data_IF_203796435912
#
_entry.id   IF_203796435912
#
_cell.length_a   1.000
_cell.length_b   1.000
_cell.length_c   1.000
_cell.angle_alpha   90.00
_cell.angle_beta   90.00
_cell.angle_gamma   90.00
#
_symmetry.space_group_name_H-M   'P 1'
#
loop_
_entity.id
_entity.type
_entity.pdbx_description
1 polymer ?
#
# COMPACT_ATOMS: atom_id res chain seq x y z
N UNK A 1 -10.77 -9.18 4.55
CA UNK A 1 -10.35 -10.13 3.61
C UNK A 1 -9.48 -11.68 4.51
N UNK A 2 -8.65 -10.89 5.48
CA UNK A 2 -8.21 -11.91 5.90
C UNK A 2 -9.48 -12.90 7.09
N UNK A 3 -9.72 -11.70 7.87
CA UNK A 3 -11.12 -13.13 8.99
C UNK A 3 -12.04 -13.46 7.59
N UNK A 4 -12.41 -13.26 6.76
CA UNK A 4 -13.19 -14.33 6.16
C UNK A 4 -12.27 -15.38 5.30
N UNK A 5 -11.24 -15.02 5.58
CA UNK A 5 -10.22 -17.01 5.18
C UNK A 5 -10.37 -17.66 6.17
N UNK A 6 -9.96 -16.87 6.85
CA UNK A 6 -10.49 -17.44 8.54
C UNK A 6 -11.65 -18.51 8.71
N UNK A 7 -12.97 -17.27 8.45
CA UNK A 7 -13.96 -18.05 8.94
C UNK A 7 -13.99 -19.47 7.47
N UNK A 8 -13.76 -19.51 7.00
CA UNK A 8 -13.32 -20.35 5.72
C UNK A 8 -12.79 -21.31 5.95
N UNK A 9 -11.94 -21.62 6.78
CA UNK A 9 -10.70 -22.13 7.31
C UNK A 9 -11.88 -22.98 8.60
N UNK A 10 -12.39 -22.18 9.51
CA UNK A 10 -12.87 -22.61 10.91
C UNK A 10 -14.54 -23.62 10.28
N UNK A 11 -14.93 -22.72 9.40
CA UNK A 11 -16.32 -23.77 8.47
C UNK A 11 -15.88 -25.07 8.11
N UNK A 12 -14.60 -25.02 7.16
CA UNK A 12 -14.31 -26.38 6.78
C UNK A 12 -13.90 -27.84 7.94
N UNK A 13 -13.72 -27.25 9.02
CA UNK A 13 -13.07 -27.97 10.08
C UNK A 13 -14.13 -28.71 10.53
N UNK A 14 -15.63 -27.59 10.49
CA UNK A 14 -17.13 -27.94 11.39
C UNK A 14 -17.23 -29.09 10.31
N UNK A 15 -17.20 -29.54 8.84
CA UNK A 15 -17.77 -30.07 7.94
C UNK A 15 -16.81 -31.47 7.66
N UNK A 16 -15.67 -31.12 8.10
CA UNK A 16 -14.31 -32.51 7.85
C UNK A 16 -14.66 -33.49 9.27
N UNK A 17 -14.52 -32.73 10.49
CA UNK A 17 -14.48 -33.38 11.95
C UNK A 17 -15.99 -33.50 12.73
N UNK A 18 -15.88 -34.70 13.55
CA UNK A 18 -17.51 -34.92 14.21
C UNK A 18 -17.23 -34.37 15.25
N UNK A 19 -16.37 -33.60 15.87
CA UNK A 19 -15.84 -32.70 16.62
C UNK A 19 -14.96 -31.78 16.55
N UNK A 20 -15.31 -30.93 16.02
CA UNK A 20 -14.71 -29.84 15.10
C UNK A 20 -13.61 -29.05 16.17
N UNK A 21 -13.57 -28.45 17.69
CA UNK A 21 -13.35 -28.14 18.55
C UNK A 21 -12.04 -28.52 19.18
N UNK A 22 -12.10 -30.02 19.21
CA UNK A 22 -11.16 -30.98 20.01
C UNK A 22 -10.14 -30.95 18.17
N UNK A 23 -10.58 -31.19 17.52
CA UNK A 23 -9.77 -30.95 16.01
C UNK A 23 -9.37 -30.12 15.92
N UNK A 24 -9.52 -28.83 15.91
CA UNK A 24 -9.43 -27.22 15.95
C UNK A 24 -8.21 -27.36 17.26
N UNK A 25 -8.41 -27.72 18.76
CA UNK A 25 -7.04 -27.63 19.68
C UNK A 25 -6.22 -28.29 18.93
N UNK A 26 -6.56 -30.03 18.33
CA UNK A 26 -4.79 -31.23 18.18
C UNK A 26 -4.33 -30.35 17.01
N UNK A 27 -5.22 -29.61 16.03
CA UNK A 27 -4.41 -28.98 15.16
C UNK A 27 -3.67 -27.70 15.43
N UNK A 28 -3.33 -27.27 16.63
CA UNK A 28 -2.12 -26.59 17.04
C UNK A 28 -2.29 -25.06 16.71
N UNK A 29 -3.18 -24.36 15.79
CA UNK A 29 -3.10 -23.12 15.24
C UNK A 29 -2.21 -21.81 15.35
N UNK A 30 -1.83 -21.89 16.81
CA UNK A 30 -1.12 -21.18 17.47
C UNK A 30 0.24 -21.38 16.77
N UNK A 31 0.43 -23.07 16.76
CA UNK A 31 2.21 -22.88 16.33
C UNK A 31 1.83 -23.02 14.80
N UNK A 32 1.30 -23.43 14.39
CA UNK A 32 0.92 -23.09 12.90
C UNK A 32 1.22 -21.69 12.17
N UNK A 33 0.87 -20.96 12.75
CA UNK A 33 0.67 -19.64 12.51
C UNK A 33 2.15 -19.27 13.18
N UNK A 34 2.77 -19.48 13.75
CA UNK A 34 4.24 -19.18 14.59
C UNK A 34 5.20 -19.93 13.50
N UNK A 35 5.45 -21.12 13.15
CA UNK A 35 6.44 -21.56 12.23
C UNK A 35 6.11 -22.14 11.16
N UNK A 36 6.86 -22.11 9.76
CA UNK A 36 6.40 -22.32 8.51
C UNK A 36 7.09 -23.76 8.58
N UNK A 37 7.55 -24.50 9.19
CA UNK A 37 7.26 -26.24 9.49
C UNK A 37 6.70 -26.74 9.84
N UNK A 38 5.95 -26.37 10.56
CA UNK A 38 4.67 -26.87 11.57
C UNK A 38 3.76 -26.75 10.63
N UNK A 39 3.45 -25.79 10.19
CA UNK A 39 2.35 -25.14 9.27
C UNK A 39 2.68 -26.50 8.43
N UNK A 40 4.08 -26.52 7.32
CA UNK A 40 3.60 -27.72 6.24
C UNK A 40 3.78 -28.81 6.67
N UNK A 41 4.30 -29.38 7.93
CA UNK A 41 3.69 -30.97 8.31
C UNK A 41 2.10 -30.92 8.61
N UNK A 42 1.48 -29.65 9.23
CA UNK A 42 -0.27 -29.90 9.25
C UNK A 42 -0.75 -29.90 7.98
N UNK A 43 -0.38 -29.48 7.08
CA UNK A 43 -0.77 -29.29 5.97
C UNK A 43 -0.68 -30.48 5.49
N UNK A 44 0.55 -31.27 5.66
CA UNK A 44 0.40 -32.65 5.02
C UNK A 44 -0.27 -33.82 5.88
N UNK A 45 -0.19 -33.48 7.07
CA UNK A 45 -1.22 -34.67 7.77
C UNK A 45 -2.76 -34.48 7.48
N UNK A 46 -2.80 -32.74 7.07
CA UNK A 46 -4.64 -33.11 6.57
C UNK A 46 -5.18 -33.67 5.57
N UNK A 47 -4.21 -34.21 4.70
CA UNK A 47 -4.45 -34.69 3.20
C UNK A 47 -3.72 -36.19 3.58
N UNK A 48 -3.03 -36.62 4.34
CA UNK A 48 -2.60 -37.83 4.47
C UNK A 48 -3.06 -38.48 6.06
N UNK A 49 -3.12 -37.90 6.46
CA UNK A 49 -3.94 -38.53 7.97
C UNK A 49 -5.08 -37.93 8.73
N UNK A 50 -6.02 -37.19 8.01
CA UNK A 50 -6.84 -36.01 8.82
C UNK A 50 -7.59 -36.69 9.79
N UNK A 51 -7.84 -37.93 10.21
CA UNK A 51 -7.93 -38.40 11.47
C UNK A 51 -7.12 -38.13 12.40
N UNK A 52 -5.31 -37.93 12.50
CA UNK A 52 -4.73 -37.62 13.46
C UNK A 52 -5.45 -36.36 13.98
N UNK A 53 -5.86 -35.59 13.86
CA UNK A 53 -6.50 -34.44 14.64
C UNK A 53 -7.96 -34.47 15.07
N UNK A 54 -8.59 -36.04 15.11
CA UNK A 54 -9.71 -36.22 15.66
C UNK A 54 -10.53 -37.03 14.58
N UNK A 55 -11.85 -37.36 14.96
CA UNK A 55 -12.51 -38.44 14.04
C UNK A 55 -13.25 -37.49 13.03
N UNK A 56 -13.45 -37.93 12.20
CA UNK A 56 -14.17 -37.58 10.78
C UNK A 56 -15.60 -37.97 11.18
N UNK A 57 -16.42 -36.53 10.48
CA UNK A 57 -17.50 -36.63 10.23
C UNK A 57 -18.34 -37.76 9.58
N UNK A 58 -19.51 -38.48 10.33
CA UNK A 58 -19.70 -39.38 10.02
C UNK A 58 -19.15 -41.03 9.90
N UNK A 59 -19.72 -42.15 9.70
CA UNK A 59 -19.28 -43.38 10.06
C UNK A 59 -19.36 -43.91 8.75
N UNK A 60 -18.71 -44.97 8.09
CA UNK A 60 -18.43 -45.85 7.14
C UNK A 60 -18.18 -47.48 7.82
N UNK A 61 -18.64 -48.16 6.67
CA UNK A 61 -18.91 -49.61 6.82
C UNK A 61 -19.99 -50.59 6.94
N UNK A 62 -20.11 -52.04 6.75
CA UNK A 62 -21.59 -52.63 6.96
C UNK A 62 -22.57 -51.80 8.01
N UNK A 63 -22.34 -51.64 8.92
CA UNK A 63 -23.35 -51.31 10.19
C UNK A 63 -23.57 -49.72 10.01
N UNK A 64 -23.11 -49.20 8.98
CA UNK A 64 -23.47 -47.36 8.78
C UNK A 64 -24.66 -47.05 8.13
N UNK A 65 -25.36 -46.59 8.89
CA UNK A 65 -26.55 -45.92 8.43
C UNK A 65 -26.09 -45.02 6.52
N UNK A 66 -27.60 -44.42 5.62
CA UNK A 66 -27.24 -43.99 4.85
C UNK A 66 -26.97 -42.19 5.53
N UNK A 67 -27.33 -42.05 6.16
CA UNK A 67 -26.42 -40.42 6.59
C UNK A 67 -25.34 -40.38 6.94
N UNK A 68 -25.06 -41.09 7.90
CA UNK A 68 -23.60 -41.57 8.32
C UNK A 68 -22.74 -41.51 7.11
N UNK A 69 -23.05 -42.26 6.39
CA UNK A 69 -21.96 -42.86 5.14
C UNK A 69 -22.09 -41.22 3.85
N UNK A 70 -23.11 -40.55 4.06
CA UNK A 70 -23.26 -39.49 2.85
C UNK A 70 -22.39 -37.91 3.94
N UNK A 71 -22.47 -38.23 5.66
CA UNK A 71 -22.08 -37.36 6.24
C UNK A 71 -20.63 -37.96 6.19
N UNK A 72 -19.59 -38.75 5.96
CA UNK A 72 -18.44 -39.53 5.57
C UNK A 72 -17.97 -38.89 4.57
N UNK A 73 -18.98 -38.82 3.26
CA UNK A 73 -18.58 -38.41 2.10
C UNK A 73 -18.28 -37.03 1.84
N UNK A 74 -18.91 -36.35 2.69
CA UNK A 74 -18.66 -34.65 2.77
C UNK A 74 -17.69 -34.69 3.52
N UNK A 75 -17.60 -35.14 4.27
CA UNK A 75 -16.30 -34.81 5.52
C UNK A 75 -15.10 -35.32 4.29
N UNK A 76 -14.80 -36.40 3.74
CA UNK A 76 -13.53 -36.74 2.81
C UNK A 76 -13.35 -35.61 1.36
N UNK A 77 -14.47 -34.91 1.30
CA UNK A 77 -14.49 -34.11 0.00
C UNK A 77 -14.12 -32.86 0.97
N UNK A 78 -14.00 -32.41 1.77
CA UNK A 78 -13.90 -31.45 2.60
C UNK A 78 -11.95 -31.02 2.83
N UNK A 79 -11.93 -32.01 3.47
CA UNK A 79 -10.67 -32.37 3.59
C UNK A 79 -9.23 -31.71 2.39
N UNK A 80 -9.06 -32.09 1.72
CA UNK A 80 -8.52 -31.29 0.39
C UNK A 80 -8.87 -29.93 0.59
N UNK A 81 -10.24 -29.63 1.04
CA UNK A 81 -10.53 -28.10 0.87
C UNK A 81 -10.12 -27.24 2.26
N UNK A 82 -9.86 -28.13 3.22
CA UNK A 82 -9.46 -27.48 4.09
C UNK A 82 -7.49 -27.56 3.98
N UNK A 83 -7.31 -27.79 3.61
CA UNK A 83 -6.22 -27.50 3.22
C UNK A 83 -5.06 -26.45 2.49
N UNK A 84 -6.78 -26.30 1.30
CA UNK A 84 -6.32 -24.88 0.55
C UNK A 84 -6.75 -23.62 1.37
N UNK A 85 -7.24 -23.72 2.15
CA UNK A 85 -7.97 -22.76 2.47
C UNK A 85 -7.14 -22.29 3.94
N UNK A 86 -6.23 -23.43 4.19
CA UNK A 86 -5.65 -23.32 5.54
C UNK A 86 -4.15 -22.47 4.51
N UNK A 87 -3.40 -23.07 3.86
CA UNK A 87 -3.02 -22.44 3.04
C UNK A 87 -2.81 -21.29 2.58
N UNK A 88 -3.74 -21.30 1.88
CA UNK A 88 -4.32 -19.46 1.53
C UNK A 88 -3.97 -18.42 2.55
N UNK A 89 -4.89 -19.42 3.49
CA UNK A 89 -4.77 -18.03 4.75
C UNK A 89 -3.62 -17.75 5.44
N UNK A 90 -2.61 -19.06 5.85
CA UNK A 90 -1.28 -18.71 5.94
C UNK A 90 -0.73 -17.99 4.88
N UNK A 91 -0.23 -17.84 3.61
CA UNK A 91 -0.26 -16.86 2.57
C UNK A 91 0.03 -15.68 2.77
N UNK A 92 -1.43 -15.26 2.86
CA UNK A 92 -2.42 -14.03 2.82
C UNK A 92 -1.99 -13.53 4.36
N UNK A 93 -1.69 -13.94 5.42
CA UNK A 93 -0.96 -13.41 6.67
C UNK A 93 0.57 -12.82 6.28
N UNK A 94 1.28 -13.69 5.78
CA UNK A 94 2.58 -14.02 5.58
C UNK A 94 2.33 -12.38 4.27
N UNK A 95 2.25 -12.40 3.56
CA UNK A 95 1.86 -11.19 2.47
C UNK A 95 1.80 -10.18 3.62
N UNK A 96 0.53 -9.70 4.22
CA UNK A 96 -0.09 -9.22 4.78
C UNK A 96 1.40 -8.37 6.00
N UNK A 97 1.82 -9.68 6.89
CA UNK A 97 2.79 -9.25 7.98
C UNK A 97 4.37 -8.65 6.79
N UNK A 98 4.51 -8.70 5.88
CA UNK A 98 5.80 -8.58 5.25
C UNK A 98 5.38 -7.02 4.74
N UNK A 99 4.19 -6.70 3.94
CA UNK A 99 3.70 -5.44 3.51
C UNK A 99 3.71 -4.77 5.19
N UNK A 100 3.17 -4.68 6.47
CA UNK A 100 3.15 -3.69 7.03
C UNK A 100 4.71 -3.95 8.11
N UNK A 101 5.67 -5.09 7.70
CA UNK A 101 7.23 -4.70 8.01
C UNK A 101 7.68 -3.39 7.01
N UNK A 102 7.40 -3.81 5.60
CA UNK A 102 8.08 -2.92 4.88
C UNK A 102 7.75 -1.49 4.81
N UNK A 103 6.29 -1.56 5.28
CA UNK A 103 5.42 -0.21 5.46
C UNK A 103 6.30 0.49 6.74
N UNK A 104 6.77 0.14 7.86
CA UNK A 104 7.07 0.64 8.84
C UNK A 104 8.64 1.04 8.26
N UNK A 105 9.27 -0.19 8.21
CA UNK A 105 11.11 0.04 7.73
C UNK A 105 10.93 1.63 6.88
N UNK A 106 9.63 1.41 5.86
CA UNK A 106 9.84 2.90 4.44
C UNK A 106 9.43 4.21 5.45
N UNK A 107 8.41 3.71 6.23
CA UNK A 107 7.99 5.14 7.31
C UNK A 107 9.46 5.51 7.99
N UNK A 108 10.12 5.10 8.46
CA UNK A 108 11.24 5.24 9.77
C UNK A 108 12.48 5.88 8.39
N UNK A 109 12.72 5.53 7.27
CA UNK A 109 13.77 6.22 6.26
C UNK A 109 12.99 7.61 5.72
N UNK A 110 11.85 7.19 5.74
CA UNK A 110 10.81 8.33 5.13
C UNK A 110 10.95 9.78 6.15
N UNK A 111 11.02 9.27 7.67
CA UNK A 111 10.97 10.31 8.62
C UNK A 111 12.34 10.25 8.81
N UNK A 112 13.60 10.09 8.03
CA UNK A 112 14.96 10.87 8.22
C UNK A 112 15.54 11.20 7.47
N UNK A 113 14.67 11.46 6.84
CA UNK A 113 15.26 12.65 5.18
C UNK A 113 14.66 13.96 5.79
N UNK A 114 16.02 15.24 5.86
CA UNK A 114 15.76 16.32 6.07
C UNK A 114 15.34 16.84 5.10
N UNK A 115 14.48 18.18 5.61
CA UNK A 115 13.51 18.60 4.07
C UNK A 115 14.70 19.85 4.91
N UNK A 116 15.08 20.16 3.42
CA UNK A 116 16.28 21.35 3.11
C UNK A 116 15.59 22.62 3.80
N UNK A 117 16.01 23.72 4.62
CA UNK A 117 15.33 24.90 5.09
C UNK A 117 15.71 25.48 3.63
N UNK A 118 14.42 26.27 3.24
CA UNK A 118 14.83 27.22 2.14
C UNK A 118 15.64 28.32 2.69
N UNK A 119 16.13 29.17 1.63
CA UNK A 119 16.92 30.68 1.95
C UNK A 119 15.68 31.87 1.61
N UNK A 120 15.90 32.74 2.48
CA UNK A 120 14.91 34.19 3.02
C UNK A 120 14.40 33.78 1.05
N UNK A 121 15.75 34.07 0.42
CA UNK A 121 15.07 34.11 -0.95
C UNK A 121 14.15 33.73 -1.26
N UNK A 122 14.53 32.37 -1.14
CA UNK A 122 13.73 31.40 -2.36
C UNK A 122 12.44 30.48 -1.66
N UNK A 123 12.32 31.12 -0.16
CA UNK A 123 10.70 30.67 0.83
C UNK A 123 9.88 32.31 0.15
N UNK A 124 10.55 33.78 0.15
CA UNK A 124 9.83 34.59 -0.48
C UNK A 124 9.17 34.32 -2.27
N UNK A 125 10.31 33.95 -2.97
CA UNK A 125 9.70 33.57 -4.19
C UNK A 125 8.46 32.46 -4.40
N UNK A 126 8.47 31.69 -2.88
CA UNK A 126 7.65 30.29 -3.15
C UNK A 126 6.21 30.92 -2.75
N UNK A 127 6.48 32.23 -1.82
CA UNK A 127 4.93 33.07 -1.27
C UNK A 127 4.76 33.60 -2.47
N UNK A 128 5.06 33.92 -3.52
CA UNK A 128 4.72 34.88 -4.48
C UNK A 128 4.48 33.95 -5.73
N UNK A 129 5.03 32.29 -5.88
CA UNK A 129 4.34 31.42 -6.40
C UNK A 129 2.99 30.80 -5.89
N UNK A 130 3.06 30.75 -4.90
CA UNK A 130 1.39 30.57 -4.07
C UNK A 130 0.78 31.67 -4.30
N UNK A 131 0.84 32.71 -4.01
CA UNK A 131 -0.04 33.87 -4.53
C UNK A 131 -0.82 33.74 -6.09
N UNK A 132 0.31 33.99 -6.51
CA UNK A 132 -0.54 33.46 -8.17
C UNK A 132 -1.23 32.18 -8.33
N UNK A 133 -0.36 30.87 -8.27
CA UNK A 133 -1.14 29.73 -8.07
C UNK A 133 -2.65 30.25 -7.51
N UNK A 134 -2.90 30.34 -6.26
CA UNK A 134 -4.11 31.32 -5.95
C UNK A 134 -5.42 31.81 -6.36
N UNK A 135 -4.28 32.79 -7.23
CA UNK A 135 -5.30 33.42 -8.03
C UNK A 135 -5.14 33.11 -9.41
N UNK A 136 -4.56 32.15 -9.59
CA UNK A 136 -5.05 31.24 -10.71
C UNK A 136 -3.89 31.77 -12.33
N UNK A 137 -3.06 32.37 -11.66
CA UNK A 137 -2.24 33.27 -12.64
C UNK A 137 -0.50 32.08 -13.08
N UNK A 138 -0.86 30.71 -13.61
CA UNK A 138 0.30 29.91 -13.58
C UNK A 138 1.20 30.57 -14.41
N UNK A 139 1.00 31.40 -15.19
CA UNK A 139 2.49 31.60 -16.09
C UNK A 139 2.80 32.78 -15.33
N UNK A 140 2.46 33.65 -13.96
CA UNK A 140 3.04 34.44 -13.59
C UNK A 140 3.94 33.84 -12.08
N UNK A 141 3.14 32.76 -11.78
CA UNK A 141 3.80 31.40 -10.86
C UNK A 141 5.08 31.08 -11.24
N UNK A 142 5.17 30.54 -12.79
CA UNK A 142 6.48 30.29 -13.44
C UNK A 142 7.44 30.82 -13.66
N UNK A 143 6.81 32.34 -14.08
CA UNK A 143 7.91 33.45 -14.14
C UNK A 143 8.55 33.85 -12.63
N UNK A 144 8.01 33.82 -11.50
CA UNK A 144 9.04 34.09 -10.20
C UNK A 144 9.60 32.67 -9.89
N UNK A 145 9.06 31.76 -10.15
CA UNK A 145 9.48 30.39 -9.93
C UNK A 145 11.23 30.08 -10.71
N UNK A 146 11.06 30.51 -12.07
CA UNK A 146 12.13 30.41 -13.04
C UNK A 146 12.96 31.86 -13.17
N UNK A 147 12.67 32.70 -12.43
CA UNK A 147 13.10 34.22 -12.47
C UNK A 147 15.18 34.11 -12.00
N UNK A 148 15.38 33.23 -11.05
CA UNK A 148 17.02 33.22 -10.57
C UNK A 148 17.01 32.17 -10.37
N UNK A 149 18.29 31.25 -11.38
CA UNK A 149 18.51 30.02 -11.32
C UNK A 149 18.94 29.32 -9.82
N UNK A 150 19.87 30.44 -9.25
CA UNK A 150 19.97 29.51 -7.89
C UNK A 150 19.09 29.08 -6.72
N UNK A 151 17.58 30.41 -6.40
CA UNK A 151 16.54 29.93 -6.34
C UNK A 151 15.92 28.55 -7.12
N UNK A 152 15.78 28.69 -8.15
CA UNK A 152 14.97 27.29 -9.09
C UNK A 152 15.36 26.14 -8.48
N UNK A 153 17.27 26.03 -8.40
CA UNK A 153 17.82 24.98 -7.82
C UNK A 153 17.58 24.66 -6.58
N UNK A 154 17.36 25.30 -5.82
CA UNK A 154 17.20 25.34 -4.41
C UNK A 154 15.58 24.85 -3.99
N UNK A 155 14.56 24.95 -5.30
CA UNK A 155 13.00 24.96 -4.95
C UNK A 155 12.95 23.40 -5.95
N UNK A 156 13.70 23.44 -6.87
CA UNK A 156 14.05 21.45 -7.14
C UNK A 156 14.37 20.55 -5.68
N UNK A 157 15.39 20.82 -5.19
CA UNK A 157 16.52 20.20 -4.27
C UNK A 157 15.17 20.13 -2.99
N UNK A 158 14.24 21.29 -3.02
CA UNK A 158 13.50 21.19 -2.04
C UNK A 158 12.05 20.24 -2.58
N UNK A 159 11.68 20.06 -3.31
CA UNK A 159 11.01 19.47 -4.16
C UNK A 159 11.09 18.17 -3.99
N UNK A 160 12.47 17.50 -4.61
CA UNK A 160 12.66 16.54 -4.57
C UNK A 160 12.84 15.55 -3.20
N UNK A 161 13.45 16.50 -1.88
CA UNK A 161 13.44 16.21 -0.69
C UNK A 161 12.06 15.85 -0.12
N UNK A 162 10.61 16.72 -0.27
CA UNK A 162 9.54 16.71 -0.38
C UNK A 162 8.57 15.19 -1.18
N UNK A 163 9.13 14.86 -2.20
CA UNK A 163 8.87 13.69 -2.81
C UNK A 163 9.47 12.51 -2.30
N UNK A 164 10.54 13.03 -1.93
CA UNK A 164 11.54 11.45 -1.43
C UNK A 164 10.72 10.99 0.07
N UNK A 165 10.45 11.83 0.88
CA UNK A 165 9.84 11.98 2.29
C UNK A 165 8.38 11.71 2.11
N UNK A 166 7.65 12.11 1.51
CA UNK A 166 5.62 11.94 1.16
C UNK A 166 5.64 11.63 0.14
N UNK A 167 6.41 11.30 -1.11
CA UNK A 167 5.48 11.15 -2.44
C UNK A 167 5.52 11.96 -3.60
N UNK A 168 5.40 11.62 -4.61
CA UNK A 168 5.89 12.51 -5.66
C UNK A 168 4.51 13.25 -6.35
N UNK A 169 3.41 12.67 -5.79
CA UNK A 169 2.31 13.40 -5.33
C UNK A 169 1.52 13.57 -4.44
N UNK A 170 2.14 13.73 -2.95
CA UNK A 170 1.18 13.54 -1.53
C UNK A 170 0.63 14.61 -1.48
N UNK A 171 0.86 16.37 -2.05
CA UNK A 171 0.46 16.86 -2.11
C UNK A 171 -0.45 17.78 -3.56
N UNK A 172 -0.45 17.06 -4.49
CA UNK A 172 -1.31 16.86 -5.58
C UNK A 172 -2.94 17.07 -5.19
N UNK A 173 -3.00 16.46 -4.59
CA UNK A 173 -4.64 15.76 -3.74
C UNK A 173 -5.47 16.96 -3.61
N UNK A 174 -6.77 17.26 -3.80
CA UNK A 174 -7.62 18.20 -3.31
C UNK A 174 -7.38 17.70 -1.58
N UNK A 175 -7.38 16.34 -1.05
CA UNK A 175 -7.24 16.09 0.24
C UNK A 175 -6.34 16.74 0.90
N UNK A 176 -5.23 16.93 0.49
CA UNK A 176 -4.12 17.81 0.60
C UNK A 176 -3.97 19.56 1.01
N UNK A 177 -4.89 19.47 0.82
CA UNK A 177 -5.21 21.19 0.32
C UNK A 177 -4.73 21.76 1.88
N UNK A 178 -5.35 21.26 2.76
CA UNK A 178 -5.28 21.96 4.38
C UNK A 178 -4.22 20.56 4.98
N UNK A 179 -3.84 20.99 6.27
CA UNK A 179 -2.94 20.08 6.77
C UNK A 179 -4.13 19.53 7.97
N UNK A 180 -4.98 18.70 7.43
CA UNK A 180 -5.83 18.37 7.99
C UNK A 180 -6.27 16.81 7.27
N UNK A 181 -7.02 16.30 8.02
CA UNK A 181 -7.44 14.87 7.29
C UNK A 181 -6.52 13.77 6.97
N UNK A 182 -7.05 12.75 6.28
CA UNK A 182 -6.34 11.63 6.04
C UNK A 182 -4.63 11.57 5.11
N UNK A 183 -5.07 12.70 4.40
CA UNK A 183 -3.33 12.77 4.22
C UNK A 183 -2.45 13.13 5.27
N UNK A 184 -2.58 14.49 5.79
CA UNK A 184 -2.01 14.97 6.76
C UNK A 184 -1.72 14.28 8.17
N UNK A 185 -2.59 13.14 8.70
CA UNK A 185 -2.69 12.22 9.43
C UNK A 185 -1.39 10.88 9.22
N UNK A 186 -1.54 10.64 7.88
CA UNK A 186 -0.40 9.75 7.33
C UNK A 186 0.98 10.52 7.61
N UNK A 187 1.03 11.57 6.84
CA UNK A 187 2.15 12.09 6.88
C UNK A 187 2.58 12.71 8.02
N UNK A 188 2.10 12.81 9.29
CA UNK A 188 2.34 13.30 10.50
C UNK A 188 2.34 12.12 11.29
N UNK A 189 2.20 10.46 11.06
CA UNK A 189 2.19 9.76 11.46
C UNK A 189 3.09 8.73 12.35
N UNK A 190 3.64 9.09 13.71
CA UNK A 190 4.88 8.89 14.15
C UNK A 190 5.80 10.26 14.45
N UNK A 191 5.55 11.21 14.87
CA UNK A 191 5.80 12.65 14.90
C UNK A 191 5.58 13.37 16.02
N UNK A 192 6.42 13.66 16.88
CA UNK A 192 6.60 14.59 18.15
C UNK A 192 5.23 15.43 17.75
N UNK A 193 4.48 16.01 18.99
CA UNK A 193 3.37 17.27 18.90
C UNK A 193 3.99 18.36 17.91
N UNK A 194 5.39 18.88 18.41
CA UNK A 194 5.68 20.02 18.36
C UNK A 194 6.59 19.74 16.33
N UNK A 195 6.76 18.48 16.32
CA UNK A 195 6.85 18.04 14.87
C UNK A 195 6.03 18.38 14.15
N UNK A 196 4.96 17.85 14.52
CA UNK A 196 3.27 17.98 13.68
C UNK A 196 2.93 19.41 13.36
N UNK A 197 3.30 20.35 14.38
CA UNK A 197 2.82 21.88 14.59
C UNK A 197 4.03 22.37 13.09
N UNK A 198 5.22 22.39 13.42
CA UNK A 198 5.99 22.23 12.43
C UNK A 198 5.50 22.04 10.83
N UNK A 199 5.32 20.86 10.76
CA UNK A 199 4.81 19.68 9.46
C UNK A 199 3.79 20.85 9.15
N UNK A 200 2.70 21.03 9.85
CA UNK A 200 1.47 21.78 9.57
C UNK A 200 1.38 23.17 9.32
N UNK A 201 2.40 23.84 9.80
CA UNK A 201 3.16 25.26 9.08
C UNK A 201 4.21 25.15 7.91
N UNK A 202 4.75 24.18 7.40
CA UNK A 202 5.25 23.99 6.04
C UNK A 202 4.76 23.57 4.98
N UNK A 203 2.97 22.79 5.53
CA UNK A 203 2.47 22.61 4.17
C UNK A 203 2.07 23.17 3.09
N UNK A 204 1.77 24.28 3.14
CA UNK A 204 1.32 25.07 2.35
C UNK A 204 2.80 25.27 1.44
N UNK A 205 3.77 25.28 1.72
CA UNK A 205 4.81 25.55 1.29
C UNK A 205 5.51 24.15 0.23
N UNK A 206 5.70 23.19 0.85
CA UNK A 206 5.54 21.61 0.69
C UNK A 206 4.93 21.53 -0.89
N UNK A 207 3.33 21.38 -0.66
CA UNK A 207 2.21 21.65 -1.29
C UNK A 207 2.73 22.59 -2.73
N UNK A 208 3.01 23.68 -2.29
CA UNK A 208 3.41 24.69 -3.68
C UNK A 208 4.75 24.22 -4.27
N UNK A 209 5.49 23.56 -3.91
CA UNK A 209 6.88 22.95 -4.44
C UNK A 209 6.35 21.63 -5.56
N UNK A 210 5.24 21.11 -4.98
CA UNK A 210 5.31 20.34 -5.76
C UNK A 210 4.22 20.87 -7.04
N UNK A 211 3.66 21.32 -6.72
CA UNK A 211 2.34 22.05 -7.88
C UNK A 211 3.22 22.54 -8.96
N UNK A 212 4.37 23.37 -8.82
CA UNK A 212 5.36 24.43 -9.93
C UNK A 212 6.08 23.40 -10.63
N UNK A 213 6.58 22.28 -9.92
CA UNK A 213 7.25 20.84 -10.27
C UNK A 213 6.26 20.23 -11.24
N UNK A 214 5.51 19.94 -11.15
CA UNK A 214 4.33 19.48 -11.77
C UNK A 214 4.03 20.10 -13.08
N UNK A 215 3.98 21.51 -12.91
CA UNK A 215 3.56 22.45 -13.82
C UNK A 215 5.05 22.40 -14.97
N UNK A 216 5.82 22.41 -14.58
CA UNK A 216 7.27 22.34 -15.43
C UNK A 216 7.43 21.08 -16.23
N UNK A 217 6.78 20.20 -15.60
CA UNK A 217 6.96 19.07 -16.17
C UNK A 217 6.26 18.77 -17.67
N UNK A 218 4.98 19.17 -16.93
CA UNK A 218 3.56 19.54 -17.86
C UNK A 218 4.15 20.37 -18.99
N UNK A 219 4.95 21.50 -19.06
CA UNK A 219 5.25 22.43 -20.10
C UNK A 219 6.39 21.55 -20.50
N UNK A 220 7.28 21.33 -20.24
CA UNK A 220 8.36 20.08 -20.89
C UNK A 220 7.80 19.26 -21.56
N UNK A 221 7.01 18.35 -21.10
CA UNK A 221 6.19 17.47 -21.99
C UNK A 221 5.34 18.13 -23.31
N UNK A 222 4.68 19.05 -22.91
CA UNK A 222 3.88 20.19 -23.66
C UNK A 222 4.91 20.65 -25.39
N UNK A 223 5.72 20.85 -24.90
CA UNK A 223 7.20 21.82 -25.73
C UNK A 223 7.45 20.06 -26.79
N UNK A 224 8.15 19.00 -25.99
CA UNK A 224 8.25 18.74 -27.02
C UNK A 224 7.46 17.43 -27.73
N UNK A 225 6.53 17.39 -27.27
CA UNK A 225 5.29 17.18 -28.40
C UNK A 225 5.02 17.90 -29.36
N UNK A 226 5.01 19.01 -29.34
CA UNK A 226 5.22 20.38 -29.96
C UNK A 226 6.32 20.28 -31.13
N UNK A 227 7.46 19.85 -30.49
CA UNK A 227 8.59 19.60 -31.42
C UNK A 227 8.39 18.28 -32.13
N UNK A 228 7.97 17.55 -31.83
CA UNK A 228 7.76 16.00 -32.51
C UNK A 228 6.67 16.18 -33.41
N UNK A 229 5.41 16.98 -33.17
CA UNK A 229 4.56 17.62 -34.46
C UNK A 229 5.22 18.07 -35.65
N UNK A 230 5.96 19.44 -35.43
CA UNK A 230 6.85 20.31 -36.35
C UNK A 230 7.78 19.59 -37.32
N UNK A 231 8.47 18.39 -36.72
CA UNK A 231 9.45 17.92 -37.29
C UNK A 231 8.28 16.96 -38.11
N UNK A 232 7.69 15.96 -37.81
CA UNK A 232 6.83 15.09 -38.62
C UNK A 232 6.34 16.25 -40.03
N UNK A 233 5.54 17.42 -39.53
CA UNK A 233 5.27 18.37 -40.56
C UNK A 233 6.28 18.63 -41.69
N UNK A 234 7.18 18.71 -41.45
CA UNK A 234 8.37 19.04 -41.95
C UNK A 234 8.72 18.03 -42.89
N UNK A 235 9.26 16.71 -42.53
CA UNK A 235 9.39 16.03 -43.34
C UNK A 235 8.20 15.53 -44.08
N UNK A 236 6.53 15.91 -43.82
CA UNK A 236 5.90 15.32 -45.28
C UNK A 236 5.84 16.53 -46.17
N UNK A 237 6.20 17.50 -46.20
CA UNK A 237 6.04 18.35 -47.04
C UNK A 237 7.44 18.13 -48.13
N UNK A 238 8.48 17.75 -47.30
CA UNK A 238 9.45 17.66 -48.03
C UNK A 238 9.98 16.35 -49.30
N UNK A 239 8.88 15.28 -49.00
CA UNK A 239 8.29 14.45 -49.68
C UNK A 239 7.08 14.41 -50.99
N UNK A 240 6.71 15.85 -51.06
CA UNK A 240 6.23 16.02 -52.31
C UNK A 240 6.70 16.47 -53.64
#
# INVERSE_FOLDING_TARGET
MLQTQWENVSHRIRLVYAEPETAFAAMRMDAVMADSKVAAERLSAIDQNPESFGALRGRDGLFAGKTDREARRVAMLNGPALHRDLKRYLEMRETTREKLVAAEEVQRERLSIDIPGLSPAAGRVLEKVRDAIDRNDLPAALGFAFADRMVKAELDAFDKAVCERFGDRAFLSLDAKEPKGRVFEKAAAGLAPAEREKLAESWPLMRTGQQVAAQERTQVALKEADAMRQSQRQSQTVKQ
#
